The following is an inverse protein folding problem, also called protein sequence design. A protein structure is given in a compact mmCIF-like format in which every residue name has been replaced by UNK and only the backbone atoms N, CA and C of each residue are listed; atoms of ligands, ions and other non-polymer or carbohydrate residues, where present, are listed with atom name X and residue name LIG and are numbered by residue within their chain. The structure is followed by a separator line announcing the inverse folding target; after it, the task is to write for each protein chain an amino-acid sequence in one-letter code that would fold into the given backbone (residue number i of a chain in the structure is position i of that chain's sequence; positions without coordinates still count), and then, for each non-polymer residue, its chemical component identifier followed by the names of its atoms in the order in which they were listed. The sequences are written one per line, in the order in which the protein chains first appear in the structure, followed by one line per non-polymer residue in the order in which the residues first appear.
data_IF_400739179489
#
_entry.id   IF_400739179489
#
_cell.length_a   1.000
_cell.length_b   1.000
_cell.length_c   1.000
_cell.angle_alpha   90.00
_cell.angle_beta   90.00
_cell.angle_gamma   90.00
#
_symmetry.space_group_name_H-M   'P 1'
#
loop_
_entity.id
_entity.type
_entity.pdbx_description
1 polymer ?
#
# COMPACT_ATOMS: atom_id res chain seq x y z
N UNK A 1 59.45 12.54 40.87
CA UNK A 1 59.00 11.74 40.13
C UNK A 1 57.28 12.25 39.82
N UNK A 2 56.96 12.75 39.07
CA UNK A 2 55.00 13.94 39.01
C UNK A 2 54.81 12.33 38.02
N UNK A 3 53.70 11.33 38.17
CA UNK A 3 52.96 11.07 37.55
C UNK A 3 51.56 12.23 36.82
N UNK A 4 51.98 11.93 35.22
CA UNK A 4 51.08 12.84 34.75
C UNK A 4 49.49 11.40 34.72
N UNK A 5 48.71 11.89 35.44
CA UNK A 5 47.54 10.98 35.09
C UNK A 5 46.70 11.91 33.89
N UNK A 6 46.62 11.17 32.40
CA UNK A 6 45.92 11.55 31.57
C UNK A 6 44.69 11.28 31.68
N UNK A 7 43.28 11.57 32.07
CA UNK A 7 42.05 11.32 31.58
C UNK A 7 41.42 11.42 30.36
N UNK A 8 41.31 10.08 29.59
CA UNK A 8 41.18 10.10 28.23
C UNK A 8 39.51 10.47 28.70
N UNK A 9 38.88 11.19 28.02
CA UNK A 9 37.44 11.50 28.10
C UNK A 9 37.13 10.71 26.85
N UNK A 10 36.37 10.00 27.54
CA UNK A 10 35.61 9.45 26.21
C UNK A 10 34.14 10.04 25.48
N UNK A 11 33.96 10.88 24.59
CA UNK A 11 32.73 11.76 24.28
C UNK A 11 31.93 10.59 23.30
N UNK A 12 31.16 9.90 24.17
CA UNK A 12 29.94 9.17 23.39
C UNK A 12 29.46 10.22 22.63
N UNK A 13 29.26 10.41 21.33
CA UNK A 13 28.46 11.16 20.58
C UNK A 13 27.24 10.34 20.02
N UNK A 14 26.01 10.37 20.84
CA UNK A 14 24.49 9.71 20.28
C UNK A 14 24.26 10.23 18.86
N UNK A 15 24.65 9.50 17.87
CA UNK A 15 24.09 9.86 16.40
C UNK A 15 22.71 9.61 16.77
N UNK A 16 21.86 10.62 16.96
CA UNK A 16 20.34 10.16 16.23
C UNK A 16 20.08 10.04 14.87
N UNK A 17 20.27 9.05 14.73
CA UNK A 17 19.81 8.74 13.22
C UNK A 17 18.20 8.81 13.55
N UNK A 18 17.63 9.59 12.45
CA UNK A 18 16.40 10.14 12.49
C UNK A 18 16.11 8.80 11.35
N UNK A 19 15.36 8.03 11.88
CA UNK A 19 14.52 6.83 11.28
C UNK A 19 13.89 7.18 9.81
N UNK A 20 14.31 7.74 8.43
CA UNK A 20 13.29 7.70 7.45
C UNK A 20 12.44 6.71 7.20
N UNK A 21 11.47 7.42 7.94
CA UNK A 21 9.20 6.64 7.79
C UNK A 21 9.67 6.37 6.40
N UNK A 22 10.17 4.96 5.98
CA UNK A 22 10.09 4.86 4.70
C UNK A 22 8.50 4.44 4.16
N UNK A 23 8.09 5.15 2.89
CA UNK A 23 6.80 4.79 2.16
C UNK A 23 5.93 3.88 2.37
N UNK A 24 4.88 3.31 2.87
CA UNK A 24 4.65 2.13 2.97
C UNK A 24 4.48 1.21 4.63
N UNK A 25 5.89 2.01 5.22
CA UNK A 25 6.07 1.20 6.54
C UNK A 25 4.25 1.68 7.45
N UNK A 26 3.61 2.93 7.18
CA UNK A 26 2.39 2.94 8.43
C UNK A 26 1.17 2.76 7.04
N UNK A 27 -0.22 2.36 7.53
CA UNK A 27 -1.24 2.41 6.25
C UNK A 27 -1.70 4.18 6.66
N UNK A 28 -1.94 4.71 5.17
CA UNK A 28 -1.79 5.95 4.85
C UNK A 28 -3.40 5.97 5.60
N UNK A 29 -3.67 7.26 5.99
CA UNK A 29 -5.14 8.07 5.67
C UNK A 29 -6.12 8.78 5.06
N UNK A 30 -6.55 8.11 4.63
CA UNK A 30 -7.61 9.15 3.07
C UNK A 30 -9.22 9.28 3.70
N UNK A 31 -9.19 10.30 3.10
CA UNK A 31 -10.63 11.03 3.28
C UNK A 31 -11.91 10.46 2.70
N UNK A 32 -12.48 9.60 3.29
CA UNK A 32 -13.26 8.66 2.95
C UNK A 32 -14.72 9.68 2.65
N UNK A 33 -14.86 10.66 3.13
CA UNK A 33 -15.92 11.49 2.88
C UNK A 33 -16.11 12.22 1.40
N UNK A 34 -14.55 12.82 1.45
CA UNK A 34 -14.29 13.36 -0.11
C UNK A 34 -14.59 12.82 -0.59
N UNK A 35 -13.84 11.06 -0.69
CA UNK A 35 -13.88 9.88 -2.13
C UNK A 35 -15.50 9.45 -2.35
N UNK A 36 -16.00 9.64 -0.99
CA UNK A 36 -17.59 9.11 -1.77
C UNK A 36 -18.45 10.08 -2.09
N UNK A 37 -18.10 11.64 -1.80
CA UNK A 37 -19.09 12.77 -2.07
C UNK A 37 -18.70 12.92 -3.80
N UNK A 38 -17.51 12.70 -4.23
CA UNK A 38 -16.86 12.92 -5.74
C UNK A 38 -18.07 11.34 -6.19
N UNK A 39 -17.97 10.05 -5.76
CA UNK A 39 -19.04 8.77 -6.27
C UNK A 39 -20.43 9.63 -5.96
N UNK A 40 -20.58 9.84 -5.29
CA UNK A 40 -22.04 9.95 -5.50
C UNK A 40 -22.34 10.95 -6.61
N UNK A 41 -21.94 12.50 -6.38
CA UNK A 41 -22.26 13.14 -7.49
C UNK A 41 -21.96 12.46 -8.94
N UNK A 42 -21.78 11.28 -9.07
CA UNK A 42 -21.92 10.20 -10.39
C UNK A 42 -23.26 9.67 -10.54
N UNK A 43 -23.68 9.72 -8.77
CA UNK A 43 -24.73 8.74 -9.27
C UNK A 43 -26.18 9.18 -9.06
N UNK A 44 -27.43 8.27 -9.34
CA UNK A 44 -28.55 8.89 -9.19
C UNK A 44 -29.38 8.76 -8.61
N UNK A 45 -28.91 8.40 -7.50
CA UNK A 45 -29.43 8.67 -5.80
C UNK A 45 -28.26 8.77 -4.80
N UNK A 46 -27.88 9.69 -4.60
CA UNK A 46 -26.34 10.65 -4.02
C UNK A 46 -26.84 10.20 -2.45
N UNK A 47 -27.85 10.12 -1.77
CA UNK A 47 -27.89 9.85 -0.40
C UNK A 47 -27.52 7.89 -0.44
N UNK A 48 -28.06 7.16 -1.02
CA UNK A 48 -28.07 5.70 -1.03
C UNK A 48 -26.45 5.23 -1.15
N UNK A 49 -26.19 5.79 -2.92
CA UNK A 49 -24.36 6.01 -2.87
C UNK A 49 -23.26 6.21 -1.86
N UNK A 50 -24.01 7.30 -1.23
CA UNK A 50 -23.14 8.31 -0.05
C UNK A 50 -22.95 6.74 0.89
N UNK A 51 -24.20 6.76 1.49
CA UNK A 51 -23.60 5.66 2.30
C UNK A 51 -23.03 5.02 2.40
N UNK A 52 -23.52 4.05 1.35
CA UNK A 52 -23.12 2.71 0.66
C UNK A 52 -21.51 2.71 0.53
N UNK A 53 -21.10 3.73 -0.05
CA UNK A 53 -19.60 4.26 -0.14
C UNK A 53 -19.16 4.35 0.84
N UNK A 54 -19.59 5.03 1.94
CA UNK A 54 -18.94 5.16 3.16
C UNK A 54 -18.70 4.02 4.20
N UNK A 55 -19.73 2.94 4.00
CA UNK A 55 -19.70 1.77 4.43
C UNK A 55 -18.41 0.94 3.80
N UNK A 56 -18.37 0.76 2.88
CA UNK A 56 -17.39 -0.06 2.19
C UNK A 56 -16.37 0.95 2.60
N UNK A 57 -15.74 1.51 2.70
CA UNK A 57 -14.38 1.95 2.80
C UNK A 57 -14.36 2.21 4.24
N UNK A 58 -14.61 2.09 5.07
CA UNK A 58 -14.78 2.08 6.23
C UNK A 58 -14.65 0.62 6.77
N UNK A 59 -15.24 -0.68 5.70
CA UNK A 59 -14.79 -1.98 6.33
C UNK A 59 -13.55 -2.12 5.62
N UNK A 60 -13.50 -1.81 4.40
CA UNK A 60 -11.89 -1.83 3.65
C UNK A 60 -10.49 -1.52 4.72
N UNK A 61 -10.80 0.05 5.12
CA UNK A 61 -10.04 0.55 6.20
C UNK A 61 -10.15 -0.50 7.50
N UNK A 62 -10.91 -0.85 8.01
CA UNK A 62 -10.87 -2.20 8.94
C UNK A 62 -9.95 -3.27 8.84
N UNK A 63 -10.48 -3.89 7.37
CA UNK A 63 -9.67 -5.04 6.71
C UNK A 63 -7.72 -4.57 6.66
N UNK A 64 -7.91 -3.43 6.14
CA UNK A 64 -6.52 -3.07 6.11
C UNK A 64 -5.88 -2.85 7.24
N UNK A 65 -6.17 -2.18 8.72
CA UNK A 65 -5.77 -2.36 9.73
C UNK A 65 -5.19 -3.37 10.47
N UNK A 66 -6.18 -4.38 10.13
CA UNK A 66 -5.92 -6.03 10.31
C UNK A 66 -4.83 -6.33 9.85
N UNK A 67 -4.66 -6.28 8.53
CA UNK A 67 -3.96 -6.85 7.65
C UNK A 67 -2.48 -6.49 7.19
N UNK A 68 -2.34 -4.80 7.19
CA UNK A 68 -1.52 -4.38 6.83
C UNK A 68 -0.22 -4.88 7.21
N UNK A 69 0.26 -5.48 8.02
CA UNK A 69 1.10 -5.99 7.94
C UNK A 69 2.15 -7.38 7.34
N UNK A 70 0.82 -8.03 6.63
CA UNK A 70 1.06 -9.06 5.99
C UNK A 70 1.97 -8.86 4.20
N UNK A 71 1.58 -7.16 3.36
CA UNK A 71 2.18 -7.74 2.78
C UNK A 71 3.28 -6.66 2.77
N UNK A 72 4.19 -7.11 2.06
CA UNK A 72 5.45 -6.43 1.56
C UNK A 72 5.56 -4.95 1.55
N UNK A 73 6.75 -3.89 1.96
CA UNK A 73 6.71 -2.68 1.36
C UNK A 73 6.65 -2.38 0.08
N UNK A 74 7.28 -2.86 -0.36
CA UNK A 74 6.85 -2.45 -2.05
C UNK A 74 5.47 -2.76 -2.41
N UNK A 75 5.07 -4.08 -2.21
CA UNK A 75 3.31 -4.17 -2.86
C UNK A 75 2.60 -2.83 -2.01
N UNK A 76 2.85 -2.86 -0.96
CA UNK A 76 2.30 -1.34 0.04
C UNK A 76 2.06 -0.29 -0.79
N UNK A 77 3.08 -0.17 -1.11
CA UNK A 77 3.74 1.42 -1.55
C UNK A 77 3.29 1.65 -3.05
N UNK A 78 3.11 0.66 -3.97
CA UNK A 78 2.80 0.80 -5.47
C UNK A 78 1.58 0.20 -4.93
N UNK A 79 0.46 0.18 -4.53
CA UNK A 79 -0.80 -0.28 -4.31
C UNK A 79 -1.45 1.31 -4.18
N UNK A 80 -0.41 1.76 -2.92
CA UNK A 80 -1.10 3.23 -2.47
C UNK A 80 -0.85 4.23 -3.73
N UNK A 81 -0.08 3.83 -4.15
CA UNK A 81 0.33 4.97 -6.04
C UNK A 81 -0.80 4.38 -6.51
N UNK A 82 -0.76 3.81 -6.57
CA UNK A 82 -2.31 3.38 -7.79
C UNK A 82 -3.36 3.46 -7.11
N UNK A 83 -3.68 3.69 -6.26
CA UNK A 83 -5.10 4.10 -5.45
C UNK A 83 -5.31 5.37 -5.07
N UNK A 84 -4.28 6.51 -5.57
CA UNK A 84 -4.32 8.03 -5.62
C UNK A 84 -4.42 8.31 -7.45
N UNK A 85 -4.18 7.61 -8.49
CA UNK A 85 -4.59 7.99 -9.75
C UNK A 85 -5.62 8.10 -10.21
N UNK A 86 -6.87 7.98 -9.28
CA UNK A 86 -8.01 8.43 -10.06
C UNK A 86 -8.67 9.25 -9.35
N UNK A 87 -7.39 10.42 -8.51
CA UNK A 87 -7.65 11.87 -7.88
C UNK A 87 -8.34 11.55 -6.25
N UNK A 88 -9.21 11.34 -5.95
CA UNK A 88 -9.48 10.73 -4.36
C UNK A 88 -9.12 9.58 -4.17
N UNK A 89 -8.17 8.95 -2.80
CA UNK A 89 -7.68 8.07 -2.78
C UNK A 89 -8.77 7.01 -2.05
N UNK A 90 -8.94 6.13 -2.17
CA UNK A 90 -9.80 4.90 -2.04
C UNK A 90 -8.98 3.82 -0.99
N UNK A 91 -9.61 3.04 -0.02
CA UNK A 91 -9.24 2.25 0.95
C UNK A 91 -9.72 1.04 -0.03
N UNK A 92 -11.05 0.85 -0.52
CA UNK A 92 -11.45 -0.13 -1.33
C UNK A 92 -10.38 -0.26 -2.70
N UNK A 93 -9.93 -0.26 -2.96
CA UNK A 93 -9.13 0.42 -4.18
C UNK A 93 -7.52 0.09 -4.14
N UNK A 94 -7.08 0.22 -2.45
CA UNK A 94 -6.10 -0.04 -2.13
C UNK A 94 -6.14 -1.47 -1.25
N UNK A 95 -7.37 -1.71 -0.63
CA UNK A 95 -7.32 -3.52 -0.80
C UNK A 95 -7.69 -4.14 -1.64
N UNK A 96 -8.19 -4.09 -2.41
CA UNK A 96 -7.98 -4.30 -3.92
C UNK A 96 -7.29 -4.71 -4.97
N UNK A 97 -6.39 -3.67 -4.80
CA UNK A 97 -4.86 -3.98 -5.91
C UNK A 97 -3.97 -4.40 -4.67
N UNK A 98 -3.96 -4.70 -3.58
CA UNK A 98 -2.99 -5.43 -2.50
C UNK A 98 -3.64 -7.14 -2.23
N UNK A 99 -4.87 -7.18 -2.53
CA UNK A 99 -5.33 -8.38 -2.69
C UNK A 99 -5.16 -9.13 -4.35
N UNK A 100 -5.12 -8.55 -4.88
CA UNK A 100 -4.94 -8.77 -6.24
C UNK A 100 -3.75 -9.30 -6.41
N UNK A 101 -2.49 -8.29 -6.33
CA UNK A 101 -1.50 -8.53 -6.45
C UNK A 101 -0.06 -9.71 -5.45
N UNK A 102 -1.13 -9.92 -4.21
CA UNK A 102 -0.53 -10.99 -3.94
C UNK A 102 -1.46 -12.32 -3.88
N UNK A 103 -2.16 -12.19 -4.87
CA UNK A 103 -3.08 -13.76 -5.27
C UNK A 103 -1.56 -14.23 -6.31
N UNK A 104 -1.25 -15.41 -6.13
CA UNK A 104 -0.66 -16.30 -7.20
C UNK A 104 -1.73 -15.82 -8.14
N UNK A 105 -1.30 -15.62 -9.16
CA UNK A 105 -2.09 -16.16 -10.36
C UNK A 105 -1.68 -17.11 -10.59
N UNK A 106 -2.87 -17.76 -10.46
CA UNK A 106 -3.14 -19.05 -11.32
C UNK A 106 -3.31 -19.05 -12.60
N UNK A 107 -2.14 -19.05 -13.20
CA UNK A 107 -1.99 -18.49 -14.72
C UNK A 107 -3.00 -19.85 -15.50
N UNK A 108 -3.53 -18.84 -16.28
CA UNK A 108 -3.37 -18.99 -17.49
C UNK A 108 -2.56 -18.72 -18.48
N UNK A 109 -1.15 -20.07 -18.60
CA UNK A 109 -0.38 -20.23 -19.39
C UNK A 109 -1.03 -21.25 -19.87
N UNK A 110 -2.47 -21.61 -20.71
CA UNK A 110 -2.33 -21.69 -21.70
C UNK A 110 -2.91 -21.05 -23.33
N UNK A 111 -2.99 -19.31 -22.72
CA UNK A 111 -2.59 -18.85 -23.94
C UNK A 111 -1.76 -18.66 -24.63
N UNK A 112 -0.73 -19.49 -25.49
CA UNK A 112 0.21 -19.08 -26.12
C UNK A 112 1.56 -19.76 -26.64
N UNK A 113 1.05 -20.93 -26.03
CA UNK A 113 2.23 -22.20 -26.80
C UNK A 113 1.56 -22.38 -28.46
N UNK A 114 1.71 -22.06 -29.21
CA UNK A 114 1.56 -22.34 -30.58
C UNK A 114 2.06 -23.50 -30.73
N UNK A 115 2.00 -24.77 -31.55
CA UNK A 115 2.80 -26.21 -31.46
C UNK A 115 3.73 -25.44 -32.86
N UNK A 116 4.79 -25.24 -32.65
CA UNK A 116 5.92 -25.51 -33.59
C UNK A 116 6.15 -26.55 -34.09
N UNK A 117 5.02 -26.90 -34.97
CA UNK A 117 5.19 -28.41 -35.99
C UNK A 117 6.23 -28.01 -37.00
N UNK A 118 7.47 -27.77 -36.79
CA UNK A 118 7.81 -27.95 -37.79
C UNK A 118 8.39 -29.57 -38.28
N UNK A 119 7.74 -30.07 -39.07
CA UNK A 119 7.96 -31.01 -39.61
C UNK A 119 7.80 -30.97 -41.30
N UNK A 120 9.24 -30.28 -41.82
CA UNK A 120 10.18 -31.56 -42.65
C UNK A 120 9.13 -32.95 -43.24
N UNK A 121 9.36 -32.22 -44.63
CA UNK A 121 9.71 -33.12 -45.66
C UNK A 121 10.23 -32.10 -47.01
#
# INVERSE_FOLDING_TARGET
MKLLAIALAITVALSNTAALAQPGAQMPTFNINRNCSSEAAEGVDIQSTMAECVQDEVNAKKQLDQEWSKWGSNLKRECVEESAMGGDQSYVELITCLEMSSSPMEGDQTVGRAPSNAQRR
#
